data_IF_456401548127
#
_entry.id   IF_456401548127
#
_cell.length_a   1.000
_cell.length_b   1.000
_cell.length_c   1.000
_cell.angle_alpha   90.00
_cell.angle_beta   90.00
_cell.angle_gamma   90.00
#
_symmetry.space_group_name_H-M   'P 1'
#
loop_
_entity.id
_entity.type
_entity.pdbx_description
1 polymer ?
#
# COMPACT_ATOMS: atom_id res chain seq x y z
N UNK A 1 -56.59 8.62 32.81
CA UNK A 1 -56.35 8.03 31.69
C UNK A 1 -55.39 8.65 30.72
N UNK A 2 -54.23 7.95 30.53
CA UNK A 2 -52.89 8.48 29.92
C UNK A 2 -53.60 8.09 28.32
N UNK A 3 -53.72 8.83 27.65
CA UNK A 3 -53.44 8.75 26.29
C UNK A 3 -52.75 8.66 25.40
N UNK A 4 -51.98 7.30 25.37
CA UNK A 4 -51.29 6.71 24.36
C UNK A 4 -50.86 7.53 22.76
N UNK A 5 -50.59 8.38 22.59
CA UNK A 5 -50.37 8.40 21.38
C UNK A 5 -49.90 7.46 20.43
N UNK A 6 -50.75 6.45 19.73
CA UNK A 6 -49.35 5.86 18.64
C UNK A 6 -49.13 6.60 18.13
N UNK A 7 -47.89 6.99 18.08
CA UNK A 7 -47.34 7.24 17.13
C UNK A 7 -47.00 6.56 15.89
N UNK A 8 -47.92 6.60 14.68
CA UNK A 8 -47.55 5.56 13.84
C UNK A 8 -46.63 5.88 12.83
N UNK A 9 -45.36 5.04 13.43
CA UNK A 9 -44.24 4.65 12.47
C UNK A 9 -44.62 4.05 11.46
N UNK A 10 -44.44 4.66 10.48
CA UNK A 10 -44.96 3.93 8.77
C UNK A 10 -43.44 3.55 8.63
N UNK A 11 -43.21 2.34 8.82
CA UNK A 11 -42.02 1.77 8.20
C UNK A 11 -42.03 1.34 6.76
N UNK A 12 -41.05 2.20 6.33
CA UNK A 12 -41.17 1.71 4.67
C UNK A 12 -39.82 1.30 4.45
N UNK A 13 -39.61 1.23 2.87
CA UNK A 13 -38.47 0.78 2.47
C UNK A 13 -37.24 2.09 2.58
N UNK A 14 -36.00 1.09 3.49
CA UNK A 14 -34.62 1.88 3.98
C UNK A 14 -33.35 1.18 3.49
N UNK A 15 -32.41 1.90 3.02
CA UNK A 15 -30.88 1.18 3.14
C UNK A 15 -30.76 1.07 4.48
N UNK A 16 -30.51 0.14 5.60
CA UNK A 16 -30.14 0.15 7.07
C UNK A 16 -28.44 0.62 6.91
N UNK A 17 -27.88 -0.13 5.88
CA UNK A 17 -26.40 0.07 5.79
C UNK A 17 -25.34 -0.28 4.42
N UNK A 18 -24.56 0.85 3.92
CA UNK A 18 -23.79 0.76 3.08
C UNK A 18 -22.49 0.31 3.13
N UNK A 19 -21.71 -0.35 3.09
CA UNK A 19 -20.53 -0.60 2.92
C UNK A 19 -19.72 -0.46 1.54
N UNK A 20 -18.61 0.47 1.62
CA UNK A 20 -17.42 0.81 0.55
C UNK A 20 -16.77 1.13 0.84
N UNK A 21 -15.88 0.23 0.47
CA UNK A 21 -14.13 0.73 1.22
C UNK A 21 -13.76 1.80 1.30
N UNK A 22 -13.61 2.58 2.15
CA UNK A 22 -13.08 3.89 2.19
C UNK A 22 -11.73 4.09 1.32
N UNK A 23 -11.24 3.34 1.73
CA UNK A 23 -9.45 3.51 1.18
C UNK A 23 -8.96 1.77 0.70
N UNK A 24 -8.78 1.61 -0.32
CA UNK A 24 -8.05 0.33 -0.90
C UNK A 24 -6.48 0.51 -1.79
N UNK A 25 -5.57 -0.04 -1.68
CA UNK A 25 -4.32 -0.29 -2.28
C UNK A 25 -4.78 -0.63 -4.04
N UNK A 26 -4.12 0.09 -4.80
CA UNK A 26 -4.38 -0.33 -6.36
C UNK A 26 -4.15 -1.85 -6.38
N UNK A 27 -4.60 -2.78 -7.02
CA UNK A 27 -4.76 -4.21 -6.93
C UNK A 27 -5.07 -5.16 -5.98
N UNK A 28 -5.90 -4.49 -5.22
CA UNK A 28 -6.42 -4.88 -4.14
C UNK A 28 -8.31 -5.12 -4.27
N UNK A 29 -8.63 -6.80 -4.08
CA UNK A 29 -10.24 -6.47 -4.22
C UNK A 29 -11.03 -5.57 -3.50
N UNK A 30 -12.41 -5.06 -4.03
CA UNK A 30 -13.65 -4.87 -2.97
C UNK A 30 -14.48 -5.60 -3.03
N UNK A 31 -15.07 -5.37 -1.82
CA UNK A 31 -15.93 -5.93 -2.09
C UNK A 31 -17.28 -4.78 -1.29
N UNK A 32 -18.21 -4.29 -1.95
CA UNK A 32 -19.56 -3.50 -1.95
C UNK A 32 -20.62 -4.20 -0.73
N UNK A 33 -21.49 -3.31 0.04
CA UNK A 33 -22.56 -4.40 0.84
C UNK A 33 -23.36 -3.12 0.54
N UNK A 34 -24.82 -3.52 0.71
CA UNK A 34 -25.67 -2.33 0.55
C UNK A 34 -27.14 -3.48 1.63
N UNK A 35 -27.16 -3.36 2.80
CA UNK A 35 -28.12 -3.93 3.72
C UNK A 35 -29.71 -3.09 3.60
N UNK A 36 -30.30 -3.38 2.99
CA UNK A 36 -32.04 -2.73 3.21
C UNK A 36 -32.86 -3.83 3.70
N UNK A 37 -33.86 -3.08 4.13
CA UNK A 37 -35.48 -3.68 5.13
C UNK A 37 -35.95 -2.76 4.50
N UNK A 38 -37.31 -3.77 3.67
CA UNK A 38 -38.46 -3.64 2.77
C UNK A 38 -39.37 -3.22 3.57
N UNK A 39 -39.73 -3.37 4.62
CA UNK A 39 -40.96 -2.98 5.53
C UNK A 39 -41.99 -4.11 5.30
N UNK A 40 -41.51 -5.15 4.22
CA UNK A 40 -42.73 -6.21 4.15
C UNK A 40 -43.01 -6.00 2.62
N UNK A 41 -42.29 -5.31 1.72
CA UNK A 41 -42.34 -5.12 0.40
C UNK A 41 -41.83 -6.42 -0.20
N UNK A 42 -41.75 -6.14 -1.50
CA UNK A 42 -41.22 -7.01 -2.56
C UNK A 42 -40.09 -6.40 -3.15
N UNK A 43 -39.22 -6.83 -3.13
CA UNK A 43 -37.86 -6.49 -3.53
C UNK A 43 -38.14 -6.71 -5.24
N UNK A 44 -38.20 -5.55 -6.17
CA UNK A 44 -37.88 -5.07 -7.48
C UNK A 44 -36.46 -5.13 -8.44
N UNK A 45 -35.86 -4.30 -7.93
CA UNK A 45 -34.62 -3.98 -8.24
C UNK A 45 -33.26 -3.84 -7.03
N UNK A 46 -32.06 -4.33 -7.27
CA UNK A 46 -30.60 -3.54 -6.11
C UNK A 46 -30.22 -3.13 -7.70
N UNK A 47 -29.44 -1.43 -7.81
CA UNK A 47 -28.95 -1.09 -8.71
C UNK A 47 -27.07 -0.91 -8.23
N UNK A 48 -26.38 -0.53 -8.38
CA UNK A 48 -25.34 -0.22 -8.22
C UNK A 48 -24.38 1.00 -9.58
N UNK A 49 -24.35 1.80 -8.89
CA UNK A 49 -23.64 3.07 -9.87
C UNK A 49 -22.68 3.34 -8.76
N UNK A 50 -21.09 3.96 -9.90
CA UNK A 50 -19.84 4.46 -10.08
C UNK A 50 -20.18 6.14 -10.29
N UNK A 51 -20.30 6.98 -9.85
CA UNK A 51 -20.16 9.04 -10.59
C UNK A 51 -21.75 8.50 -11.56
N UNK A 52 -22.64 8.17 -11.18
CA UNK A 52 -23.96 8.00 -11.40
C UNK A 52 -23.97 7.18 -13.06
N UNK A 53 -22.91 6.26 -13.19
CA UNK A 53 -22.88 5.21 -14.13
C UNK A 53 -23.34 4.12 -13.85
N UNK A 54 -24.37 3.17 -14.25
CA UNK A 54 -24.66 1.75 -13.81
C UNK A 54 -23.79 0.57 -13.85
N UNK A 55 -23.52 0.40 -13.44
CA UNK A 55 -22.42 -1.08 -13.30
C UNK A 55 -23.04 -2.31 -12.96
N UNK A 56 -23.71 -2.13 -11.83
CA UNK A 56 -24.07 -3.47 -11.60
C UNK A 56 -25.87 -3.60 -11.51
N UNK A 57 -26.90 -4.40 -11.72
CA UNK A 57 -28.10 -4.73 -11.78
C UNK A 57 -28.64 -6.22 -10.96
N UNK A 58 -29.14 -6.29 -9.93
CA UNK A 58 -30.01 -7.38 -9.23
C UNK A 58 -31.87 -7.53 -9.57
N UNK A 59 -32.21 -8.13 -10.50
CA UNK A 59 -33.70 -8.47 -10.21
C UNK A 59 -33.85 -9.81 -9.99
N UNK A 60 -34.48 -9.73 -9.19
CA UNK A 60 -34.82 -11.23 -8.75
C UNK A 60 -36.20 -11.90 -9.59
N UNK A 61 -36.96 -11.17 -10.30
CA UNK A 61 -37.78 -11.71 -11.53
C UNK A 61 -37.19 -12.43 -12.62
N UNK A 62 -35.70 -11.93 -12.86
CA UNK A 62 -35.07 -12.40 -14.51
C UNK A 62 -34.38 -13.84 -14.10
N UNK A 63 -33.83 -14.06 -15.34
CA UNK A 63 -32.65 -15.47 -15.82
C UNK A 63 -32.17 -15.07 -16.72
N UNK A 64 -30.54 -14.85 -15.86
CA UNK A 64 -29.98 -14.84 -14.97
C UNK A 64 -31.21 -13.64 -13.93
N UNK A 65 -30.73 -13.63 -12.75
CA UNK A 65 -31.20 -12.21 -12.00
C UNK A 65 -30.08 -10.83 -11.81
N UNK A 66 -28.85 -11.14 -11.83
CA UNK A 66 -27.75 -10.61 -12.23
C UNK A 66 -27.29 -10.08 -13.52
N UNK A 67 -26.80 -8.45 -13.47
CA UNK A 67 -26.32 -8.37 -14.86
C UNK A 67 -25.35 -7.53 -14.33
N UNK A 68 -24.29 -6.90 -15.10
CA UNK A 68 -22.76 -6.57 -15.23
C UNK A 68 -22.73 -5.66 -16.46
N UNK A 69 -22.55 -4.24 -16.33
CA UNK A 69 -22.34 -3.56 -17.37
C UNK A 69 -20.82 -2.97 -17.33
N UNK A 70 -20.41 -2.71 -19.02
CA UNK A 70 -19.12 -2.53 -18.57
C UNK A 70 -18.95 -0.76 -18.26
N UNK A 71 -18.11 -0.82 -17.42
CA UNK A 71 -17.44 0.47 -16.57
C UNK A 71 -15.93 0.38 -16.14
N UNK A 72 -15.32 1.76 -17.39
CA UNK A 72 -13.96 1.85 -17.13
C UNK A 72 -13.32 1.78 -15.43
N UNK A 73 -12.51 0.60 -15.52
CA UNK A 73 -12.12 0.61 -14.10
C UNK A 73 -13.01 -0.34 -13.14
N UNK A 74 -14.07 -0.93 -13.02
CA UNK A 74 -15.01 -1.23 -12.30
C UNK A 74 -15.24 -2.79 -13.10
N UNK A 75 -14.80 -4.23 -12.65
CA UNK A 75 -15.26 -5.14 -13.21
C UNK A 75 -16.11 -6.16 -11.97
N UNK A 76 -17.00 -6.32 -12.48
CA UNK A 76 -17.72 -7.14 -11.44
C UNK A 76 -17.26 -8.88 -11.90
N UNK A 77 -17.51 -9.22 -10.67
CA UNK A 77 -17.79 -10.96 -10.10
C UNK A 77 -19.48 -11.60 -10.33
N UNK A 78 -19.87 -11.56 -11.44
CA UNK A 78 -20.81 -12.29 -11.24
C UNK A 78 -20.88 -13.46 -10.09
N UNK A 79 -20.63 -14.44 -10.38
CA UNK A 79 -20.34 -15.41 -9.60
C UNK A 79 -20.05 -15.12 -8.43
N UNK A 80 -19.72 -14.46 -7.72
CA UNK A 80 -19.81 -13.65 -6.09
C UNK A 80 -20.78 -12.75 -5.61
N UNK A 81 -21.33 -12.12 -6.18
CA UNK A 81 -22.11 -11.07 -6.67
C UNK A 81 -23.56 -11.96 -6.56
N UNK A 82 -24.16 -10.75 -5.89
CA UNK A 82 -25.54 -10.68 -4.97
C UNK A 82 -26.42 -10.26 -4.97
N UNK A 83 -27.70 -9.76 -4.45
CA UNK A 83 -28.72 -8.69 -4.77
C UNK A 83 -27.89 -7.71 -3.25
N UNK A 84 -27.56 -8.18 -2.09
CA UNK A 84 -26.66 -7.34 -1.10
C UNK A 84 -25.43 -6.79 -0.98
N UNK A 85 -24.19 -7.90 -2.01
CA UNK A 85 -23.23 -7.88 -2.13
C UNK A 85 -22.64 -7.97 -3.50
N UNK A 86 -21.64 -6.89 -3.45
CA UNK A 86 -20.96 -6.71 -4.97
C UNK A 86 -19.71 -7.20 -4.89
N UNK A 87 -18.97 -7.78 -5.89
CA UNK A 87 -17.61 -8.06 -5.96
C UNK A 87 -17.18 -7.71 -7.04
N UNK A 88 -16.11 -7.04 -6.53
CA UNK A 88 -15.32 -6.25 -7.91
C UNK A 88 -14.03 -6.86 -7.79
N UNK A 89 -13.82 -7.53 -9.39
CA UNK A 89 -12.10 -8.15 -9.95
C UNK A 89 -11.92 -6.83 -11.25
N UNK A 90 -10.61 -7.27 -11.18
CA UNK A 90 -9.97 -6.45 -12.47
C UNK A 90 -10.08 -7.40 -13.72
N UNK A 91 -10.23 -7.02 -14.93
CA UNK A 91 -9.45 -7.03 -16.27
C UNK A 91 -9.34 -5.76 -16.94
N UNK A 92 -7.66 -5.30 -16.52
CA UNK A 92 -7.22 -4.63 -17.70
C UNK A 92 -6.52 -4.46 -18.63
N UNK A 93 -7.10 -5.09 -19.68
CA UNK A 93 -6.17 -5.37 -20.67
C UNK A 93 -5.73 -4.31 -21.64
N UNK A 94 -6.38 -2.78 -21.61
CA UNK A 94 -5.85 -2.13 -21.96
C UNK A 94 -4.81 -0.87 -21.78
N UNK A 95 -4.59 -0.82 -20.17
CA UNK A 95 -3.54 -0.31 -19.32
C UNK A 95 -1.96 -0.96 -18.57
N UNK A 96 -2.12 -2.04 -19.70
CA UNK A 96 -0.76 -2.85 -19.48
C UNK A 96 0.33 -1.97 -19.71
N UNK A 97 0.41 -1.42 -20.11
CA UNK A 97 1.31 0.14 -20.66
C UNK A 97 1.50 0.96 -20.08
N UNK A 98 0.83 1.90 -19.08
CA UNK A 98 0.90 3.44 -18.49
C UNK A 98 0.61 3.07 -17.46
N UNK A 99 0.76 4.08 -16.33
CA UNK A 99 0.59 4.18 -14.66
C UNK A 99 1.53 2.90 -14.26
N UNK A 100 2.89 2.83 -13.95
CA UNK A 100 3.74 2.27 -13.18
C UNK A 100 3.52 3.84 -12.21
N UNK A 101 3.14 3.44 -10.88
CA UNK A 101 3.50 4.47 -9.89
C UNK A 101 5.13 4.13 -9.76
N UNK A 102 6.06 5.17 -10.39
CA UNK A 102 7.00 5.28 -10.93
C UNK A 102 8.09 5.37 -9.47
N UNK A 103 8.16 4.42 -8.66
CA UNK A 103 9.27 4.71 -7.77
C UNK A 103 10.31 5.10 -9.02
N UNK A 104 11.84 5.93 -8.15
CA UNK A 104 12.77 5.71 -8.53
C UNK A 104 13.30 4.47 -8.53
N UNK A 105 14.17 4.02 -10.18
CA UNK A 105 14.39 3.05 -10.87
C UNK A 105 14.44 1.67 -9.94
N UNK A 106 14.10 0.84 -10.35
CA UNK A 106 14.60 -0.25 -10.27
C UNK A 106 13.66 -1.45 -10.89
N UNK A 107 14.78 -1.83 -11.81
CA UNK A 107 13.61 -3.12 -12.52
C UNK A 107 13.54 -4.44 -12.65
N UNK A 108 12.42 -4.65 -12.18
CA UNK A 108 12.23 -6.14 -12.55
C UNK A 108 10.63 -6.05 -12.59
N UNK A 109 10.66 -6.93 -13.57
CA UNK A 109 9.47 -7.66 -14.67
C UNK A 109 8.94 -8.27 -13.29
N UNK A 110 7.77 -7.81 -12.96
CA UNK A 110 6.62 -8.24 -12.37
C UNK A 110 5.82 -8.17 -12.59
N UNK A 111 4.60 -9.34 -12.98
CA UNK A 111 3.69 -9.12 -13.60
C UNK A 111 2.64 -9.23 -12.79
N UNK A 112 1.63 -8.31 -12.01
CA UNK A 112 0.95 -8.45 -10.89
C UNK A 112 -0.69 -8.66 -11.53
N UNK A 113 -1.11 -9.81 -11.65
CA UNK A 113 -2.76 -9.84 -11.33
C UNK A 113 -3.58 -9.95 -10.14
N UNK A 114 -3.39 -9.02 -10.37
CA UNK A 114 -5.50 -8.83 -9.66
C UNK A 114 -5.17 -7.64 -9.08
N UNK A 115 -7.02 -6.72 -8.98
CA UNK A 115 -7.83 -5.96 -8.71
C UNK A 115 -7.70 -4.35 -8.61
N UNK A 116 -8.34 -3.48 -7.93
CA UNK A 116 -8.70 -2.01 -8.16
C UNK A 116 -7.96 -1.01 -8.85
N UNK A 117 -8.12 -0.14 -9.89
CA UNK A 117 -7.30 0.79 -10.13
C UNK A 117 -7.80 1.96 -10.10
N UNK A 118 -6.99 3.17 -10.37
CA UNK A 118 -6.99 4.52 -10.07
C UNK A 118 -8.32 4.82 -10.53
N UNK A 119 -8.92 4.43 -11.71
CA UNK A 119 -9.92 4.75 -12.45
C UNK A 119 -11.38 3.74 -11.51
N UNK A 120 -11.23 3.16 -10.58
CA UNK A 120 -11.87 2.31 -9.43
C UNK A 120 -12.27 3.56 -8.81
N UNK A 121 -11.82 4.45 -8.57
CA UNK A 121 -11.79 5.29 -7.12
C UNK A 121 -13.45 6.35 -7.96
N UNK A 122 -13.69 6.97 -6.90
CA UNK A 122 -15.66 7.19 -7.44
C UNK A 122 -16.55 7.15 -6.00
N UNK A 123 -17.74 7.76 -6.45
CA UNK A 123 -18.83 7.80 -5.25
C UNK A 123 -19.88 7.11 -6.19
N UNK A 124 -19.48 5.83 -5.10
CA UNK A 124 -20.80 4.67 -5.10
C UNK A 124 -21.72 4.76 -4.79
N UNK A 125 -23.06 4.43 -5.37
CA UNK A 125 -24.73 4.30 -4.71
C UNK A 125 -25.14 3.10 -4.96
N UNK A 126 -25.89 3.00 -3.87
CA UNK A 126 -27.07 1.55 -4.07
C UNK A 126 -28.48 2.49 -4.32
N UNK A 127 -28.69 1.83 -4.95
CA UNK A 127 -30.10 2.13 -5.20
C UNK A 127 -31.33 0.88 -4.95
N UNK A 128 -32.29 0.36 -4.38
CA UNK A 128 -33.07 -0.47 -3.64
C UNK A 128 -34.25 0.23 -4.00
N UNK A 129 -34.76 -0.50 -4.78
CA UNK A 129 -36.36 -0.48 -5.29
C UNK A 129 -37.45 -1.33 -5.09
N UNK A 130 -38.86 -1.49 -4.51
CA UNK A 130 -39.92 -2.66 -4.29
C UNK A 130 -40.49 -2.07 -5.93
N UNK A 131 -41.30 -3.24 -5.37
CA UNK A 131 -42.29 -3.66 -6.64
C UNK A 131 -43.58 -2.89 -6.58
N UNK A 132 -44.64 -2.90 -7.05
CA UNK A 132 -46.26 -2.49 -7.06
C UNK A 132 -46.78 -3.54 -5.73
N UNK A 133 -47.29 -2.75 -4.81
CA UNK A 133 -48.03 -1.14 -5.23
C UNK A 133 -47.24 0.13 -4.87
N UNK A 134 -46.35 -0.10 -3.86
CA UNK A 134 -45.55 0.89 -3.13
C UNK A 134 -44.64 1.69 -4.16
N UNK A 135 -44.12 1.16 -4.97
CA UNK A 135 -42.85 1.57 -6.10
C UNK A 135 -41.76 1.97 -5.28
N UNK A 136 -42.28 1.99 -3.78
CA UNK A 136 -40.53 3.09 -2.92
C UNK A 136 -39.40 2.67 -3.37
N UNK A 137 -38.20 3.62 -3.17
CA UNK A 137 -37.03 3.39 -3.67
C UNK A 137 -36.25 4.17 -2.50
N UNK A 138 -35.19 3.49 -2.38
CA UNK A 138 -34.30 4.09 -1.27
C UNK A 138 -32.86 3.91 -1.65
N UNK A 139 -31.80 5.16 -1.40
CA UNK A 139 -30.46 4.90 -1.46
C UNK A 139 -29.47 5.44 -0.77
N UNK A 140 -28.61 5.10 -1.07
CA UNK A 140 -27.25 5.38 0.22
C UNK A 140 -25.69 5.79 -0.87
N UNK A 141 -25.02 6.49 -0.54
CA UNK A 141 -23.80 7.01 -1.56
C UNK A 141 -22.64 6.68 -0.01
N UNK A 142 -21.50 5.90 -0.95
CA UNK A 142 -19.82 6.22 0.08
C UNK A 142 -18.97 5.87 -1.11
N UNK A 143 -17.70 6.97 -0.68
CA UNK A 143 -16.67 6.84 -1.76
C UNK A 143 -15.62 5.81 -1.73
N UNK A 144 -15.15 5.90 -2.59
CA UNK A 144 -13.74 4.37 -2.69
C UNK A 144 -12.74 5.28 -3.21
N UNK A 145 -11.40 5.69 -2.00
CA UNK A 145 -10.21 6.01 -3.09
C UNK A 145 -9.16 4.62 -2.54
N UNK A 146 -8.75 4.91 -4.05
CA UNK A 146 -7.59 3.89 -4.54
C UNK A 146 -6.10 4.76 -4.29
N UNK A 147 -5.23 4.48 -3.84
CA UNK A 147 -3.93 4.56 -3.91
C UNK A 147 -2.77 3.56 -4.23
N UNK A 148 -1.61 3.83 -4.53
CA UNK A 148 -0.41 3.58 -5.17
C UNK A 148 -0.15 2.72 -3.87
N UNK A 149 0.27 2.03 -3.03
CA UNK A 149 0.95 1.51 -1.93
C UNK A 149 2.93 1.34 -2.52
N UNK A 150 3.61 2.19 -1.79
CA UNK A 150 4.85 1.49 -2.20
C UNK A 150 5.62 0.36 -2.15
N UNK A 151 5.99 0.11 -2.95
CA UNK A 151 6.48 -1.80 -2.68
C UNK A 151 7.01 -2.12 -1.81
N UNK A 152 8.13 -0.86 -1.08
CA UNK A 152 8.93 -0.40 0.19
C UNK A 152 8.01 -0.90 1.57
N UNK A 153 7.71 -1.64 1.90
CA UNK A 153 7.34 -2.41 3.49
C UNK A 153 8.41 -0.98 3.93
N UNK A 154 8.11 -0.29 4.75
CA UNK A 154 9.34 0.42 5.95
C UNK A 154 9.69 -0.80 6.51
N UNK A 155 11.44 -1.39 6.25
CA UNK A 155 11.79 -1.97 6.71
C UNK A 155 12.18 -1.47 7.81
N UNK A 156 11.58 -0.89 9.06
CA UNK A 156 12.09 -0.70 10.30
C UNK A 156 12.98 -1.65 10.70
N UNK A 157 13.08 -3.03 9.90
CA UNK A 157 14.22 -4.02 10.60
C UNK A 157 15.60 -3.49 9.95
N UNK A 158 15.68 -3.08 8.78
CA UNK A 158 16.47 -2.37 8.06
C UNK A 158 17.54 -1.69 8.85
N UNK A 159 17.01 -0.33 9.54
CA UNK A 159 17.65 0.66 10.12
C UNK A 159 18.17 0.15 11.78
N UNK A 160 17.84 -0.78 11.97
CA UNK A 160 18.10 -1.97 12.83
C UNK A 160 19.64 -2.58 13.06
N UNK A 161 19.74 -3.06 11.66
CA UNK A 161 20.55 -3.71 11.16
C UNK A 161 21.60 -3.04 11.20
N UNK A 162 21.66 -1.83 10.35
CA UNK A 162 22.78 -0.62 10.24
C UNK A 162 23.53 -0.37 11.60
N UNK A 163 22.58 -0.04 12.38
CA UNK A 163 22.93 0.10 13.62
C UNK A 163 23.39 -0.61 14.20
N UNK A 164 22.70 -1.94 13.91
CA UNK A 164 24.06 -3.26 15.19
C UNK A 164 25.22 -3.09 14.50
N UNK A 165 25.69 -3.47 13.34
CA UNK A 165 26.76 -3.54 12.54
C UNK A 165 28.12 -2.00 12.89
N UNK A 166 27.34 -0.77 13.50
CA UNK A 166 28.03 -0.14 13.61
C UNK A 166 28.75 0.12 15.02
N UNK A 167 27.84 -1.07 15.88
CA UNK A 167 28.30 -1.04 17.87
C UNK A 167 29.15 -2.23 18.31
N UNK A 168 29.34 -3.22 16.76
CA UNK A 168 30.44 -4.34 16.91
C UNK A 168 31.46 -3.97 16.54
N UNK A 169 31.54 -2.98 15.45
CA UNK A 169 32.81 -2.15 14.89
C UNK A 169 33.49 -1.56 15.31
N UNK A 170 32.89 -0.79 17.03
CA UNK A 170 33.80 0.11 17.72
C UNK A 170 34.47 -1.12 18.67
N UNK A 171 34.49 -2.04 19.37
CA UNK A 171 34.70 -2.77 20.40
C UNK A 171 36.35 -3.43 19.53
N UNK A 172 36.17 -3.45 18.74
CA UNK A 172 37.77 -4.02 18.54
C UNK A 172 39.30 -3.30 17.85
N UNK A 173 39.07 -2.02 18.70
CA UNK A 173 40.51 -0.84 18.63
C UNK A 173 40.87 -1.05 19.86
N UNK A 174 40.45 -1.66 21.24
CA UNK A 174 41.20 -1.16 22.55
C UNK A 174 41.29 -2.62 22.81
N UNK A 175 42.64 -3.12 22.30
CA UNK A 175 43.28 -4.25 22.99
C UNK A 175 44.47 -4.39 23.25
N UNK A 176 45.65 -3.62 23.92
CA UNK A 176 47.06 -3.37 24.15
C UNK A 176 47.54 -3.78 25.41
N UNK A 177 47.26 -4.47 26.21
CA UNK A 177 47.75 -4.15 27.82
C UNK A 177 49.13 -3.32 27.88
N UNK A 178 49.08 -3.00 29.16
CA UNK A 178 50.35 -1.94 29.54
C UNK A 178 51.88 -2.82 30.59
N UNK A 179 52.50 -1.99 30.37
CA UNK A 179 53.20 -2.06 31.28
C UNK A 179 54.07 -1.01 31.94
N UNK A 180 53.79 -0.76 33.09
CA UNK A 180 54.65 -0.25 34.24
C UNK A 180 55.21 0.96 34.20
N UNK A 181 55.99 2.08 35.43
CA UNK A 181 55.70 2.70 35.47
C UNK A 181 57.73 3.38 35.54
N UNK A 182 57.78 4.71 35.35
CA UNK A 182 59.07 5.76 35.71
C UNK A 182 60.13 5.37 36.23
N UNK A 183 61.48 5.92 36.85
CA UNK A 183 61.67 7.07 36.87
C UNK A 183 62.85 8.14 36.23
N UNK A 184 62.85 9.06 35.76
CA UNK A 184 64.10 10.44 35.96
C UNK A 184 65.09 10.26 35.51
N UNK A 185 65.81 11.47 34.95
CA UNK A 185 66.78 12.65 34.91
C UNK A 185 67.51 13.24 33.53
N UNK A 186 67.32 14.21 33.85
CA UNK A 186 68.53 15.39 33.38
C UNK A 186 68.41 16.15 31.74
N UNK A 187 68.34 17.23 31.81
CA UNK A 187 68.92 18.25 30.80
C UNK A 187 69.95 18.02 30.45
N UNK A 188 70.08 18.75 28.72
CA UNK A 188 71.41 19.88 28.65
C UNK A 188 71.39 19.77 26.91
N UNK A 189 70.74 20.69 26.51
CA UNK A 189 72.16 21.59 25.81
C UNK A 189 72.78 21.23 24.46
N UNK A 190 72.79 21.96 23.72
CA UNK A 190 73.34 22.70 22.51
C UNK A 190 74.84 21.96 21.80
N UNK A 191 74.88 21.92 20.37
CA UNK A 191 75.51 22.56 19.62
C UNK A 191 76.63 21.45 19.10
N UNK A 192 77.15 21.78 17.80
CA UNK A 192 78.63 22.28 17.33
C UNK A 192 79.35 20.79 15.64
N UNK A 193 79.34 21.60 15.30
CA UNK A 193 80.41 21.03 13.90
C UNK A 193 81.76 20.56 14.97
N UNK A 194 82.35 19.34 13.86
CA UNK A 194 83.96 19.72 13.28
C UNK A 194 84.18 18.54 12.31
N UNK A 195 84.57 19.00 10.94
CA UNK A 195 85.29 18.29 9.86
C UNK A 195 86.72 17.89 10.06
N UNK A 196 87.48 16.77 9.10
CA UNK A 196 88.53 17.05 8.74
C UNK A 196 88.25 15.33 7.71
N UNK A 197 89.31 15.18 6.73
CA UNK A 197 90.00 15.92 5.90
C UNK A 197 90.65 14.56 5.63
N UNK A 198 91.56 14.67 4.35
CA UNK A 198 92.31 13.46 3.20
C UNK A 198 91.94 12.17 3.00
N UNK A 199 91.95 11.64 1.77
CA UNK A 199 92.72 11.21 0.68
C UNK A 199 93.25 9.90 1.09
N UNK A 200 93.64 8.80 0.31
CA UNK A 200 93.57 8.43 -0.89
C UNK A 200 93.73 7.17 -1.43
N UNK A 201 93.97 6.81 -2.45
CA UNK A 201 94.21 5.68 -2.76
C UNK A 201 94.29 4.08 -2.81
N UNK A 202 94.25 3.29 -3.02
CA UNK A 202 94.18 2.15 -4.37
C UNK A 202 93.88 0.49 -4.96
N UNK A 203 93.45 0.66 -6.28
CA UNK A 203 93.07 -0.71 -6.92
C UNK A 203 91.82 -2.13 -6.00
N UNK A 204 91.24 -1.84 -6.62
CA UNK A 204 91.39 -3.03 -7.87
C UNK A 204 90.09 -3.83 -8.57
N UNK A 205 90.23 -4.02 -9.78
CA UNK A 205 90.09 -5.35 -10.74
C UNK A 205 88.34 -5.29 -10.80
N UNK A 206 87.65 -5.21 -11.73
CA UNK A 206 87.60 -6.14 -13.34
C UNK A 206 86.91 -7.60 -12.97
N UNK A 207 85.13 -7.63 -13.86
CA UNK A 207 85.20 -8.66 -14.83
C UNK A 207 83.90 -9.69 -14.29
N UNK A 208 83.18 -9.65 -15.14
CA UNK A 208 82.28 -10.71 -15.51
C UNK A 208 81.47 -11.47 -15.12
N UNK A 209 79.99 -11.53 -15.44
CA UNK A 209 79.30 -12.26 -16.44
C UNK A 209 78.38 -11.30 -16.81
#
# INVERSE_FOLDING_TARGET
>A
MQLFMCQNISISLRVVSLSVPALRARGEAASLACEYDLAGGRLYSVKWYRDNEEFYRYMPRLRPPQHAHALDGVTVDLHKSSARRVHLRDLTLKSRGLYRCELHKSSARRVHLRDLTLKSRGLYRCEVSEEAPSFHSAEAEAFLEVYCAPLFKLTHEEEEEERREVIEGQAHAQGRDPPTQQPQQRRADRALHAGRGARASLVAQLRRR
#
